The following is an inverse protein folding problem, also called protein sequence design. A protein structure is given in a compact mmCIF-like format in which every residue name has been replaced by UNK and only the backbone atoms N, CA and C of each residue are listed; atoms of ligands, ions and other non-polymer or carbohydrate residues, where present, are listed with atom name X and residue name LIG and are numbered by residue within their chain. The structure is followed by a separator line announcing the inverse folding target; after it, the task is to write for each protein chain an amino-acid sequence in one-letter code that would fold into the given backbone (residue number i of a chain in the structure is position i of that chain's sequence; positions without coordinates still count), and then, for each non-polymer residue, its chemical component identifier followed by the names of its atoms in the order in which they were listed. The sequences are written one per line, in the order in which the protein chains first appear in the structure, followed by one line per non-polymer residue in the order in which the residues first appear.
data_IF_466300399646
#
_entry.id   IF_466300399646
#
_cell.length_a   1.000
_cell.length_b   1.000
_cell.length_c   1.000
_cell.angle_alpha   90.00
_cell.angle_beta   90.00
_cell.angle_gamma   90.00
#
_symmetry.space_group_name_H-M   'P 1'
#
loop_
_entity.id
_entity.type
_entity.pdbx_description
1 polymer ?
#
# COMPACT_ATOMS: atom_id res chain seq x y z
N UNK A 1 -3.40 27.63 -81.26
CA UNK A 1 -3.54 28.59 -79.68
C UNK A 1 -4.02 27.58 -78.51
N UNK A 2 -2.85 27.42 -77.93
CA UNK A 2 -3.15 26.34 -76.72
C UNK A 2 -3.38 27.11 -75.68
N UNK A 3 -4.41 26.72 -75.21
CA UNK A 3 -4.40 27.00 -73.77
C UNK A 3 -4.63 25.97 -72.90
N UNK A 4 -3.37 26.15 -71.96
CA UNK A 4 -2.67 24.89 -71.10
C UNK A 4 -3.39 25.28 -69.23
N UNK A 5 -4.25 24.38 -69.36
CA UNK A 5 -4.94 24.47 -68.33
C UNK A 5 -3.97 24.11 -67.08
N UNK A 6 -3.89 24.49 -66.48
CA UNK A 6 -2.73 23.78 -64.68
C UNK A 6 -3.91 23.61 -63.67
N UNK A 7 -3.61 22.42 -63.47
CA UNK A 7 -4.26 21.68 -62.73
C UNK A 7 -3.43 21.82 -61.36
N UNK A 8 -3.85 22.60 -60.21
CA UNK A 8 -3.55 23.19 -59.18
C UNK A 8 -3.64 21.95 -58.37
N UNK A 9 -3.10 21.05 -58.28
CA UNK A 9 -3.22 20.03 -56.59
C UNK A 9 -3.16 20.69 -55.04
N UNK A 10 -4.23 21.02 -54.70
CA UNK A 10 -4.15 21.21 -53.47
C UNK A 10 -3.61 19.86 -52.73
N UNK A 11 -2.19 19.57 -51.97
CA UNK A 11 -2.31 18.49 -51.09
C UNK A 11 -2.83 19.20 -49.65
N UNK A 12 -4.02 18.37 -49.27
CA UNK A 12 -4.12 18.77 -47.74
C UNK A 12 -3.77 18.04 -46.94
N UNK A 13 -2.69 18.54 -46.09
CA UNK A 13 -2.27 18.02 -45.27
C UNK A 13 -2.80 18.13 -44.23
N UNK A 14 -3.41 16.97 -43.96
CA UNK A 14 -3.99 16.37 -42.23
C UNK A 14 -2.73 16.27 -41.36
N UNK A 15 -2.75 17.10 -40.51
CA UNK A 15 -1.71 16.95 -39.34
C UNK A 15 -2.46 16.30 -38.34
N UNK A 16 -2.90 15.12 -38.30
CA UNK A 16 -3.24 13.86 -37.66
C UNK A 16 -2.35 14.66 -35.92
N UNK A 17 -2.79 15.60 -34.81
CA UNK A 17 -2.31 15.72 -33.90
C UNK A 17 -2.56 14.90 -32.56
N UNK A 18 -2.04 13.41 -32.65
CA UNK A 18 -1.74 12.88 -31.09
C UNK A 18 -1.64 13.43 -30.32
N UNK A 19 -2.56 13.49 -29.71
CA UNK A 19 -2.95 14.11 -27.89
C UNK A 19 -2.39 13.22 -27.28
N UNK A 20 -1.38 12.72 -27.05
CA UNK A 20 -0.77 12.04 -25.81
C UNK A 20 -1.87 12.84 -25.13
N UNK A 21 -2.75 12.15 -24.50
CA UNK A 21 -3.47 12.10 -22.96
C UNK A 21 -1.63 11.80 -22.17
N UNK A 22 -1.45 12.49 -21.50
CA UNK A 22 -0.75 12.25 -19.98
C UNK A 22 -1.68 12.20 -19.07
N UNK A 23 -2.10 10.42 -18.71
CA UNK A 23 -2.63 10.00 -17.77
C UNK A 23 -1.53 10.26 -16.52
N UNK A 24 -1.73 11.42 -15.96
CA UNK A 24 -1.39 11.88 -14.48
C UNK A 24 -1.99 10.40 -13.87
N UNK A 25 -1.11 9.28 -12.89
CA UNK A 25 -1.37 9.14 -12.13
C UNK A 25 -1.74 9.45 -10.72
N UNK A 26 -2.84 9.41 -10.94
CA UNK A 26 -3.57 9.99 -9.35
C UNK A 26 -2.97 10.10 -8.37
N UNK A 27 -2.81 10.92 -7.11
CA UNK A 27 -1.81 10.85 -6.23
C UNK A 27 -2.20 10.33 -5.15
N UNK A 28 -1.60 9.15 -4.50
CA UNK A 28 -2.14 8.82 -3.33
C UNK A 28 -2.89 9.42 -2.27
N UNK A 29 -4.52 8.87 -1.84
CA UNK A 29 -4.91 9.57 -1.08
C UNK A 29 -5.24 8.68 0.16
N UNK A 30 -4.97 9.15 1.50
CA UNK A 30 -5.43 8.42 2.48
C UNK A 30 -6.25 8.97 3.20
N UNK A 31 -7.50 7.82 3.51
CA UNK A 31 -8.95 7.84 4.08
C UNK A 31 -8.88 9.33 4.75
N UNK A 32 -9.83 9.96 5.02
CA UNK A 32 -10.20 11.19 5.23
C UNK A 32 -10.22 11.12 6.57
N UNK A 33 -11.11 10.29 7.65
CA UNK A 33 -10.78 10.10 8.40
C UNK A 33 -10.45 8.66 9.25
N UNK A 34 -9.86 8.45 10.55
CA UNK A 34 -9.38 7.38 11.19
C UNK A 34 -9.58 7.94 12.75
N UNK A 35 -10.65 6.51 13.53
CA UNK A 35 -10.34 6.70 14.61
C UNK A 35 -8.92 5.78 14.67
N UNK A 36 -8.26 6.50 15.41
CA UNK A 36 -7.12 5.71 15.93
C UNK A 36 -7.23 4.73 16.71
N UNK A 37 -7.83 5.15 17.90
CA UNK A 37 -8.41 4.10 19.18
C UNK A 37 -8.59 2.57 18.37
N UNK A 38 -9.97 3.05 17.32
CA UNK A 38 -10.64 1.27 17.03
C UNK A 38 -9.40 1.02 15.93
N UNK A 39 -8.26 1.52 15.31
CA UNK A 39 -7.02 1.38 14.66
C UNK A 39 -5.77 0.35 15.55
N UNK A 40 -5.60 0.91 16.71
CA UNK A 40 -4.93 -0.35 17.34
C UNK A 40 -5.27 -1.43 17.55
N UNK A 41 -4.20 -2.25 18.12
CA UNK A 41 -4.50 -3.75 18.64
C UNK A 41 -3.77 -4.67 17.31
N UNK A 42 -3.78 -5.59 16.96
CA UNK A 42 -3.18 -6.37 16.07
C UNK A 42 -4.15 -6.56 14.78
N UNK A 43 -2.86 -6.80 13.92
CA UNK A 43 -3.19 -6.97 11.99
C UNK A 43 -2.29 -7.90 11.70
N UNK A 44 -3.11 -8.43 11.25
CA UNK A 44 -2.44 -9.84 10.35
C UNK A 44 -2.30 -8.97 8.64
N UNK A 45 -0.99 -9.62 8.48
CA UNK A 45 -0.78 -8.93 6.69
C UNK A 45 -1.35 -9.97 5.78
N UNK A 46 -2.03 -9.73 5.48
CA UNK A 46 -2.65 -10.99 3.99
C UNK A 46 -1.93 -10.61 2.97
N UNK A 47 -1.24 -9.69 2.89
CA UNK A 47 -0.24 -9.18 1.40
C UNK A 47 0.34 -8.28 1.15
N UNK A 48 1.57 -8.27 0.94
CA UNK A 48 2.46 -7.10 0.95
C UNK A 48 3.37 -6.79 -0.50
N UNK A 49 3.73 -5.63 -0.68
CA UNK A 49 4.90 -5.19 -1.61
C UNK A 49 5.70 -5.75 -1.26
N UNK A 50 6.49 -6.88 -2.00
CA UNK A 50 8.16 -7.47 -1.23
C UNK A 50 8.68 -6.32 -0.73
N UNK A 51 9.42 -6.28 0.54
CA UNK A 51 10.57 -5.16 0.59
C UNK A 51 11.78 -6.33 1.09
N UNK A 52 12.78 -5.99 1.37
CA UNK A 52 14.56 -6.10 1.88
C UNK A 52 14.11 -6.37 2.84
N UNK A 53 13.83 -5.48 3.89
CA UNK A 53 13.59 -5.84 5.42
C UNK A 53 13.00 -7.06 5.85
N UNK A 54 11.63 -7.52 5.13
CA UNK A 54 11.19 -8.79 5.07
C UNK A 54 11.70 -10.25 4.93
N UNK A 55 12.61 -10.21 3.85
CA UNK A 55 13.14 -10.98 3.66
C UNK A 55 13.45 -12.16 4.11
N UNK A 56 13.43 -11.89 5.51
CA UNK A 56 13.79 -13.22 6.49
C UNK A 56 12.09 -13.73 7.21
N UNK A 57 11.36 -12.99 6.71
CA UNK A 57 9.90 -13.34 7.16
C UNK A 57 9.24 -14.23 5.69
N UNK A 58 8.52 -15.38 6.12
CA UNK A 58 8.42 -16.18 5.29
C UNK A 58 6.69 -16.61 5.87
N UNK A 59 5.94 -16.14 6.88
CA UNK A 59 4.74 -16.63 7.51
C UNK A 59 4.58 -15.80 8.71
N UNK A 60 3.30 -15.89 8.49
CA UNK A 60 2.36 -15.43 10.15
C UNK A 60 2.65 -14.02 10.28
N UNK A 61 3.44 -13.23 9.15
CA UNK A 61 3.40 -11.61 9.38
C UNK A 61 2.66 -11.09 9.95
N UNK A 62 2.67 -10.21 10.90
CA UNK A 62 1.68 -9.44 11.97
C UNK A 62 2.14 -7.97 11.82
N UNK A 63 1.45 -6.79 12.17
CA UNK A 63 1.66 -6.13 13.27
C UNK A 63 0.70 -5.75 14.54
N UNK A 64 1.35 -4.70 15.65
CA UNK A 64 0.61 -4.67 16.35
C UNK A 64 0.44 -2.93 16.39
N UNK A 65 -0.17 -2.59 16.83
CA UNK A 65 -0.04 -1.13 17.34
C UNK A 65 -0.79 -0.83 18.52
N UNK A 66 0.22 -0.06 20.04
CA UNK A 66 -0.67 0.55 20.80
C UNK A 66 -0.15 1.39 20.90
N UNK A 67 -0.85 2.14 22.37
CA UNK A 67 -0.34 3.52 22.63
C UNK A 67 0.72 3.76 23.33
N UNK A 68 1.56 4.39 23.14
CA UNK A 68 2.62 5.12 23.50
C UNK A 68 2.58 6.32 24.84
N UNK A 69 3.66 6.75 24.55
CA UNK A 69 4.03 8.26 25.13
C UNK A 69 3.28 9.13 24.28
N UNK A 70 2.12 10.24 24.51
CA UNK A 70 1.66 10.93 22.80
C UNK A 70 3.00 11.70 22.79
N UNK A 71 3.23 12.15 21.15
CA UNK A 71 1.99 11.46 20.49
C UNK A 71 2.24 9.96 19.74
N UNK A 72 3.31 9.57 20.21
CA UNK A 72 3.64 8.52 19.48
C UNK A 72 2.78 7.07 19.55
N UNK A 73 3.07 6.16 19.19
CA UNK A 73 2.17 4.56 18.79
C UNK A 73 3.18 3.72 18.84
N UNK A 74 3.10 2.92 19.77
CA UNK A 74 4.40 1.78 19.38
C UNK A 74 3.93 0.76 18.60
N UNK A 75 4.69 0.55 17.48
CA UNK A 75 4.85 -0.60 15.85
C UNK A 75 5.81 -1.91 17.13
N UNK A 76 5.18 -2.91 16.94
CA UNK A 76 5.56 -4.19 17.20
C UNK A 76 5.20 -5.07 15.78
N UNK A 77 6.32 -5.60 14.73
CA UNK A 77 6.43 -6.00 13.62
C UNK A 77 6.29 -7.79 14.05
N UNK A 78 6.02 -8.75 13.83
CA UNK A 78 6.71 -9.95 14.13
C UNK A 78 5.81 -11.11 12.77
N UNK A 79 7.26 -11.86 12.52
CA UNK A 79 7.08 -12.67 11.77
C UNK A 79 7.74 -13.97 11.95
N UNK A 80 7.42 -15.05 11.13
CA UNK A 80 8.15 -15.98 11.08
C UNK A 80 8.65 -16.27 10.37
N UNK A 81 10.33 -17.16 10.41
CA UNK A 81 11.57 -16.96 9.96
C UNK A 81 11.36 -19.05 9.22
N UNK A 82 12.07 -18.82 8.30
CA UNK A 82 12.67 -20.01 7.74
C UNK A 82 13.02 -21.31 8.39
N UNK A 83 13.45 -20.75 9.76
CA UNK A 83 14.37 -21.67 10.84
C UNK A 83 13.31 -21.96 11.19
N UNK A 84 12.08 -21.81 11.85
CA UNK A 84 10.36 -21.55 12.63
C UNK A 84 10.96 -20.46 13.36
N UNK A 85 11.80 -20.02 14.09
CA UNK A 85 12.10 -18.75 15.01
C UNK A 85 11.13 -17.53 14.00
N UNK A 86 10.95 -16.63 15.88
CA UNK A 86 10.31 -15.62 15.30
C UNK A 86 11.25 -14.02 14.83
N UNK A 87 11.11 -13.98 14.00
CA UNK A 87 11.72 -12.61 13.70
C UNK A 87 10.45 -10.95 14.58
N UNK A 88 11.68 -10.09 14.96
CA UNK A 88 10.68 -9.17 15.57
C UNK A 88 11.45 -7.85 15.29
N UNK A 89 10.78 -6.59 15.10
CA UNK A 89 10.81 -5.12 15.09
C UNK A 89 10.04 -4.51 15.71
N UNK A 90 10.74 -3.48 16.77
CA UNK A 90 10.10 -2.28 17.28
C UNK A 90 10.08 -0.94 16.66
N UNK A 91 9.34 -0.38 16.46
CA UNK A 91 9.38 1.08 16.24
C UNK A 91 8.12 2.07 16.76
N UNK A 92 8.10 3.41 16.32
CA UNK A 92 7.83 3.91 16.93
C UNK A 92 6.57 4.60 15.57
N UNK A 93 5.48 5.12 16.11
CA UNK A 93 4.30 5.76 14.70
C UNK A 93 3.67 6.97 15.17
N UNK A 94 3.98 8.29 14.64
CA UNK A 94 3.16 9.47 15.23
C UNK A 94 2.46 9.73 13.82
N UNK A 95 1.51 10.73 14.32
CA UNK A 95 0.67 11.63 12.40
C UNK A 95 1.44 12.45 12.21
N UNK A 96 1.25 12.71 10.78
CA UNK A 96 2.20 13.71 10.38
C UNK A 96 1.10 14.86 9.85
N UNK A 97 1.01 15.97 10.68
CA UNK A 97 0.32 17.09 10.17
C UNK A 97 -1.28 16.92 11.24
N UNK A 98 -1.79 17.87 11.43
CA UNK A 98 -3.24 17.76 12.09
C UNK A 98 -4.50 17.54 11.04
N UNK A 99 -4.24 17.92 10.11
CA UNK A 99 -5.53 17.76 9.23
C UNK A 99 -5.25 16.44 8.66
N UNK A 100 -4.43 15.42 8.40
CA UNK A 100 -4.52 14.57 8.06
C UNK A 100 -4.51 12.90 8.77
N UNK A 101 -5.61 12.72 9.76
CA UNK A 101 -5.17 11.56 10.59
C UNK A 101 -4.74 10.51 10.08
N UNK A 102 -5.15 10.09 9.19
CA UNK A 102 -4.49 8.92 8.34
C UNK A 102 -3.08 8.36 7.44
N UNK A 103 -2.86 9.70 7.47
CA UNK A 103 -1.21 9.91 7.73
C UNK A 103 -0.02 9.59 8.81
N UNK A 104 0.22 8.93 8.90
CA UNK A 104 1.28 8.49 9.71
C UNK A 104 2.81 8.45 8.95
N UNK A 105 4.03 8.63 10.35
CA UNK A 105 5.18 8.04 9.66
C UNK A 105 5.98 7.12 10.31
N UNK A 106 6.71 6.19 10.15
CA UNK A 106 6.67 4.92 10.96
C UNK A 106 8.70 5.35 11.35
N UNK A 107 9.29 4.64 12.24
CA UNK A 107 10.63 4.26 12.62
C UNK A 107 10.73 3.40 13.00
N UNK A 108 12.04 2.67 12.18
CA UNK A 108 12.42 1.57 13.41
C UNK A 108 14.11 1.51 13.73
N UNK A 109 14.50 2.92 13.58
CA UNK A 109 15.32 3.69 14.09
C UNK A 109 15.86 4.07 15.18
N UNK A 110 16.45 3.59 16.38
CA UNK A 110 17.05 3.99 17.13
C UNK A 110 18.07 4.62 17.82
N UNK A 111 18.33 5.18 18.43
CA UNK A 111 19.71 6.19 18.67
C UNK A 111 19.87 6.59 20.18
N UNK A 112 20.36 5.91 20.85
CA UNK A 112 20.79 6.00 22.45
C UNK A 112 19.44 6.27 23.21
N UNK A 113 18.62 5.19 23.20
CA UNK A 113 17.32 5.50 23.79
C UNK A 113 15.84 5.96 22.56
N UNK A 114 16.27 7.22 21.93
CA UNK A 114 15.44 7.91 21.33
C UNK A 114 15.14 6.89 20.00
N UNK A 115 13.52 6.97 19.37
CA UNK A 115 13.11 6.65 17.73
C UNK A 115 13.66 8.03 17.17
N UNK A 116 14.13 8.19 15.50
CA UNK A 116 14.60 9.00 15.01
C UNK A 116 13.57 9.25 13.69
N UNK A 117 12.89 10.36 13.94
CA UNK A 117 12.02 10.38 12.55
C UNK A 117 12.29 11.06 11.83
N UNK A 118 13.84 11.25 11.78
CA UNK A 118 14.49 11.88 10.23
C UNK A 118 14.35 10.68 8.85
N UNK A 119 14.56 9.47 9.56
CA UNK A 119 14.55 7.98 8.96
C UNK A 119 13.80 7.16 9.01
N UNK A 120 12.24 8.36 9.10
CA UNK A 120 11.32 7.10 8.94
C UNK A 120 10.56 7.23 7.46
N UNK A 121 9.39 6.17 7.48
CA UNK A 121 8.78 5.97 6.23
C UNK A 121 7.58 6.30 6.66
N UNK A 122 6.95 6.76 5.56
CA UNK A 122 5.37 7.17 5.28
C UNK A 122 4.47 5.90 5.57
N UNK A 123 3.62 5.83 5.94
CA UNK A 123 2.75 4.79 6.60
C UNK A 123 1.13 5.64 6.27
N UNK A 124 0.38 5.85 5.01
CA UNK A 124 -0.56 6.32 4.91
C UNK A 124 -1.68 5.18 4.62
N UNK A 125 -2.78 5.08 5.61
CA UNK A 125 -3.98 4.24 5.57
C UNK A 125 -4.61 4.46 4.11
N UNK A 126 -4.69 4.05 3.00
CA UNK A 126 -5.20 4.27 1.87
C UNK A 126 -6.39 3.75 1.41
N UNK A 127 -6.66 2.79 2.50
CA UNK A 127 -8.36 2.33 2.14
C UNK A 127 -8.68 1.47 3.50
N UNK A 128 -9.90 1.47 4.19
CA UNK A 128 -10.35 1.02 5.33
C UNK A 128 -11.61 0.81 5.13
N UNK A 129 -11.63 -0.54 5.68
CA UNK A 129 -13.49 -1.24 6.34
C UNK A 129 -13.70 -0.16 7.18
N UNK A 130 -15.41 0.18 6.85
CA UNK A 130 -15.84 1.10 7.50
C UNK A 130 -15.89 0.03 9.31
N UNK A 131 -15.86 -1.22 9.62
CA UNK A 131 -16.20 -1.70 10.90
C UNK A 131 -14.24 -2.44 11.11
N UNK A 132 -13.36 -1.63 10.43
CA UNK A 132 -11.68 -1.67 10.78
C UNK A 132 -11.39 -3.24 10.77
N UNK A 133 -11.99 -4.06 9.54
CA UNK A 133 -12.03 -5.69 9.61
C UNK A 133 -10.69 -5.73 8.73
N UNK A 134 -11.04 -4.82 7.78
CA UNK A 134 -9.08 -4.54 7.12
C UNK A 134 -8.96 -3.48 6.46
N UNK A 135 -7.31 -2.84 5.68
CA UNK A 135 -6.94 -1.82 5.85
C UNK A 135 -5.85 -1.80 4.63
N UNK A 136 -5.77 -0.79 3.51
CA UNK A 136 -4.83 -0.50 2.69
C UNK A 136 -3.72 0.44 3.21
N UNK A 137 -2.24 0.19 3.80
CA UNK A 137 -1.50 1.16 3.64
C UNK A 137 -1.02 0.94 2.54
N UNK A 138 -0.81 2.46 2.14
CA UNK A 138 0.73 2.64 0.98
C UNK A 138 1.43 3.38 1.46
N UNK A 139 2.05 4.58 0.09
CA UNK A 139 3.01 5.51 0.03
C UNK A 139 2.85 6.39 -1.11
N UNK A 140 3.76 7.64 -1.17
CA UNK A 140 3.37 8.15 -2.22
C UNK A 140 3.85 7.79 -3.08
N UNK A 141 5.08 6.71 -3.28
CA UNK A 141 6.01 6.61 -4.39
C UNK A 141 5.82 5.27 -4.74
N UNK A 142 4.07 4.79 -4.57
CA UNK A 142 3.65 3.41 -4.31
C UNK A 142 5.03 1.95 -4.46
N UNK A 143 6.22 2.44 -4.04
CA UNK A 143 7.15 1.39 -3.92
C UNK A 143 6.59 0.51 -2.52
N UNK A 144 6.05 0.58 -1.74
CA UNK A 144 5.27 0.08 -0.72
C UNK A 144 3.80 0.02 -0.35
N UNK A 145 3.57 -1.19 -0.14
CA UNK A 145 2.07 -1.22 0.63
C UNK A 145 2.04 -2.70 0.91
N UNK A 146 0.92 -2.53 1.80
CA UNK A 146 0.36 -4.02 2.53
C UNK A 146 -1.24 -3.97 2.73
N UNK A 147 -1.57 -4.64 2.87
CA UNK A 147 -2.67 -5.32 3.12
C UNK A 147 -3.18 -6.16 4.35
N UNK A 148 -3.51 -5.46 5.60
CA UNK A 148 -3.28 -5.92 6.83
C UNK A 148 -5.38 -6.40 7.23
N UNK A 149 -5.32 -7.14 7.76
CA UNK A 149 -6.95 -7.70 8.42
C UNK A 149 -6.85 -7.83 9.50
N UNK A 150 -8.08 -8.22 10.82
CA UNK A 150 -7.65 -8.35 11.98
C UNK A 150 -8.18 -10.44 11.94
N UNK A 151 -8.42 -10.78 10.31
CA UNK A 151 -8.66 -12.33 10.55
C UNK A 151 -6.99 -12.38 9.71
N UNK A 152 -6.75 -13.60 10.08
CA UNK A 152 -6.39 -14.65 8.91
C UNK A 152 -6.47 -14.33 7.43
N UNK A 153 -7.73 -14.53 7.17
CA UNK A 153 -8.55 -14.42 5.74
C UNK A 153 -9.53 -13.52 5.39
N UNK A 154 -9.28 -13.08 4.48
CA UNK A 154 -10.37 -12.41 4.02
C UNK A 154 -11.10 -12.96 3.11
N UNK A 155 -12.68 -12.65 2.96
CA UNK A 155 -13.60 -13.10 2.26
C UNK A 155 -13.44 -12.95 0.50
N UNK A 156 -13.94 -13.46 -0.41
CA UNK A 156 -13.65 -13.22 -1.49
C UNK A 156 -14.66 -11.71 -1.56
N UNK A 157 -15.29 -11.06 -1.24
CA UNK A 157 -15.94 -10.24 -1.22
C UNK A 157 -14.99 -8.87 -0.85
N UNK A 158 -14.58 -9.16 0.05
CA UNK A 158 -13.20 -8.34 0.83
C UNK A 158 -12.51 -8.08 0.23
N UNK A 159 -11.95 -9.39 -0.45
CA UNK A 159 -10.42 -9.40 -1.55
C UNK A 159 -11.08 -8.60 -2.61
N UNK A 160 -12.31 -8.66 -3.06
CA UNK A 160 -12.52 -8.25 -4.67
C UNK A 160 -12.36 -6.65 -4.73
N UNK A 161 -12.90 -6.05 -3.34
CA UNK A 161 -13.33 -4.43 -3.00
C UNK A 161 -11.51 -4.03 -2.38
N UNK A 162 -10.41 -4.92 -1.32
CA UNK A 162 -9.06 -4.55 -1.92
C UNK A 162 -8.72 -4.18 -2.80
N UNK A 163 -8.78 -5.43 -3.66
CA UNK A 163 -8.58 -4.95 -5.13
C UNK A 163 -8.75 -3.65 -5.62
N UNK A 164 -9.75 -3.74 -5.53
CA UNK A 164 -10.59 -1.91 -6.55
C UNK A 164 -9.67 -1.14 -5.28
N UNK A 165 -10.14 -0.95 -4.19
CA UNK A 165 -9.22 -0.15 -3.40
C UNK A 165 -7.50 0.18 -4.10
N UNK A 166 -7.00 -0.77 -3.60
CA UNK A 166 -5.54 -0.67 -4.41
C UNK A 166 -5.36 0.02 -5.74
N UNK A 167 -6.47 -0.56 -6.82
CA UNK A 167 -6.29 0.20 -8.26
C UNK A 167 -6.70 1.58 -8.36
N UNK A 168 -7.58 1.51 -7.45
CA UNK A 168 -8.44 3.46 -7.66
C UNK A 168 -7.29 4.17 -7.38
N UNK A 169 -5.91 3.68 -6.26
CA UNK A 169 -4.85 4.54 -5.62
C UNK A 169 -3.74 4.51 -6.65
N UNK A 170 -3.87 3.81 -7.87
CA UNK A 170 -2.85 3.65 -8.62
C UNK A 170 -1.85 2.97 -8.85
N UNK A 171 -2.18 1.77 -7.84
CA UNK A 171 -1.12 0.35 -7.72
C UNK A 171 -1.36 -0.71 -8.37
N UNK A 172 -0.28 -1.59 -8.78
CA UNK A 172 -0.79 -2.76 -9.41
C UNK A 172 -1.11 -3.65 -8.44
N UNK A 173 -2.08 -4.39 -8.38
CA UNK A 173 -2.60 -5.45 -7.39
C UNK A 173 -1.57 -6.41 -7.82
N UNK A 174 -0.70 -7.06 -8.67
CA UNK A 174 -0.12 -8.20 -9.14
C UNK A 174 1.48 -7.58 -7.95
N UNK A 175 1.42 -6.30 -7.78
CA UNK A 175 2.93 -6.49 -7.38
C UNK A 175 2.40 -6.76 -5.34
N UNK A 176 1.36 -6.49 -4.74
CA UNK A 176 1.21 -7.27 -3.79
C UNK A 176 1.34 -8.39 -3.98
N UNK A 177 2.10 -9.22 -3.20
CA UNK A 177 2.18 -11.08 -2.73
C UNK A 177 1.38 -11.34 -1.56
N UNK A 178 0.72 -12.13 -1.78
CA UNK A 178 0.18 -13.00 -0.33
C UNK A 178 0.81 -13.28 0.78
N UNK A 179 0.78 -12.86 1.62
CA UNK A 179 1.56 -13.36 2.50
C UNK A 179 0.67 -14.72 3.05
N UNK A 180 1.61 -16.05 3.45
CA UNK A 180 1.36 -17.23 4.04
C UNK A 180 1.17 -17.03 5.91
N UNK A 181 -0.43 -17.51 6.41
CA UNK A 181 -1.00 -17.98 7.18
C UNK A 181 -1.05 -19.01 7.81
N UNK A 182 -0.62 -19.47 8.73
CA UNK A 182 -0.98 -20.55 9.69
C UNK A 182 -2.77 -21.01 9.43
N UNK A 183 -3.18 -21.32 9.33
CA UNK A 183 -4.80 -21.48 9.38
C UNK A 183 -5.13 -20.73 8.27
N UNK A 184 -4.84 -19.80 7.68
CA UNK A 184 -5.24 -19.06 6.29
C UNK A 184 -4.88 -19.62 5.11
N UNK A 185 -3.89 -18.56 4.44
CA UNK A 185 -3.92 -18.79 3.07
C UNK A 185 -2.41 -19.47 3.02
N UNK A 186 -1.83 -20.56 2.69
CA UNK A 186 -0.21 -21.21 2.76
C UNK A 186 0.70 -21.12 1.55
N UNK A 187 0.08 -20.25 0.61
CA UNK A 187 0.70 -20.41 -0.90
C UNK A 187 1.29 -18.91 -1.14
N UNK A 188 2.41 -18.41 -1.50
CA UNK A 188 3.16 -17.42 -1.88
C UNK A 188 2.24 -17.60 -3.42
N UNK A 189 1.57 -15.96 -3.73
CA UNK A 189 0.94 -15.83 -5.48
C UNK A 189 0.72 -14.43 -5.49
N UNK A 190 0.69 -13.69 -6.48
CA UNK A 190 0.14 -13.06 -7.02
C UNK A 190 -1.50 -11.91 -5.68
N UNK A 191 -1.70 -11.19 -5.26
CA UNK A 191 -2.83 -10.34 -5.14
C UNK A 191 -3.69 -10.59 -6.01
N UNK A 192 -3.56 -10.19 -7.13
CA UNK A 192 -4.58 -10.38 -8.67
C UNK A 192 -5.11 -11.33 -9.02
N UNK A 193 -4.28 -12.29 -8.09
CA UNK A 193 -4.58 -13.93 -9.24
C UNK A 193 -5.58 -14.96 -8.29
N UNK A 194 -5.70 -13.88 -7.11
CA UNK A 194 -6.72 -14.67 -5.50
C UNK A 194 -8.13 -15.45 -6.47
N UNK A 195 -8.86 -14.61 -6.79
CA UNK A 195 -10.04 -14.39 -7.64
C UNK A 195 -10.19 -15.19 -8.44
N UNK A 196 -9.34 -15.50 -9.28
CA UNK A 196 -9.37 -16.65 -10.76
C UNK A 196 -9.53 -17.91 -9.88
#
# INVERSE_FOLDING_TARGET
MTFKSLCRKLITLIAAACVWSLVFAADVKPVEKLDLDRYLGTWVEIAAIPQFFQRKCVRDTRATYSAAEPPLIRVENVCTRSDGGRELAEGRARRVGVDAPAKLEVTFFELFGEYRFWVSGGYWIIALDPNYQWAVVGHPSRRFGWVLARERRLSPVALAEVIGRIKSQGYDACEFVMTPQTGGLSVRRPLCEVLQ
#
